data_IF_171567276920
#
_entry.id   IF_171567276920
#
_cell.length_a   1.000
_cell.length_b   1.000
_cell.length_c   1.000
_cell.angle_alpha   90.00
_cell.angle_beta   90.00
_cell.angle_gamma   90.00
#
_symmetry.space_group_name_H-M   'P 1'
#
loop_
_entity.id
_entity.type
_entity.pdbx_description
1 polymer ?
#
# COMPACT_ATOMS: atom_id res chain seq x y z
N UNK A 1 20.82 -33.06 -7.56
CA UNK A 1 21.17 -34.35 -8.06
C UNK A 1 21.26 -33.82 -9.81
N UNK A 2 20.70 -32.56 -10.08
CA UNK A 2 20.76 -32.37 -11.38
C UNK A 2 21.69 -31.77 -11.80
N UNK A 3 22.25 -31.14 -11.07
CA UNK A 3 23.43 -29.93 -11.25
C UNK A 3 25.04 -30.61 -12.13
N UNK A 4 25.19 -32.21 -12.06
CA UNK A 4 25.98 -32.90 -12.22
C UNK A 4 25.80 -33.17 -14.03
N UNK A 5 24.45 -33.45 -14.45
CA UNK A 5 24.27 -33.10 -16.21
C UNK A 5 24.45 -31.95 -16.76
N UNK A 6 24.13 -30.71 -15.93
CA UNK A 6 24.10 -29.44 -17.06
C UNK A 6 25.59 -28.87 -16.75
N UNK A 7 26.43 -29.59 -16.29
CA UNK A 7 28.37 -28.88 -16.44
C UNK A 7 28.68 -29.53 -17.84
N UNK A 8 27.70 -30.53 -18.61
CA UNK A 8 28.51 -30.69 -19.58
C UNK A 8 27.91 -29.99 -21.32
N UNK A 9 26.31 -29.56 -20.71
CA UNK A 9 25.76 -28.69 -21.37
C UNK A 9 24.83 -27.62 -21.14
N UNK A 10 26.23 -26.83 -21.45
CA UNK A 10 25.86 -25.23 -21.63
C UNK A 10 25.55 -25.16 -23.15
N UNK A 11 24.47 -24.79 -22.96
CA UNK A 11 23.66 -24.29 -23.90
C UNK A 11 22.66 -22.97 -23.63
N UNK A 12 22.68 -21.66 -25.20
CA UNK A 12 22.35 -20.79 -25.01
C UNK A 12 20.34 -21.07 -24.27
N UNK A 13 19.91 -20.65 -23.51
CA UNK A 13 18.23 -21.06 -23.29
C UNK A 13 17.45 -20.48 -24.32
N UNK A 14 16.82 -21.39 -25.05
CA UNK A 14 16.04 -20.99 -26.06
C UNK A 14 16.00 -21.54 -27.86
N UNK A 15 17.77 -22.07 -27.46
CA UNK A 15 18.46 -22.01 -28.92
C UNK A 15 17.52 -22.79 -29.80
N UNK A 16 17.06 -24.12 -29.33
CA UNK A 16 16.06 -25.02 -29.92
C UNK A 16 15.29 -24.83 -29.75
N UNK A 17 14.11 -23.90 -29.01
CA UNK A 17 12.40 -24.02 -28.81
C UNK A 17 12.38 -21.87 -29.62
N UNK A 18 13.44 -21.01 -30.06
CA UNK A 18 12.70 -19.78 -30.12
C UNK A 18 12.94 -18.90 -29.03
N UNK A 19 12.55 -19.56 -27.97
CA UNK A 19 12.13 -18.74 -26.79
C UNK A 19 13.58 -18.65 -25.88
N UNK A 20 14.05 -17.64 -25.92
CA UNK A 20 15.24 -16.89 -25.37
C UNK A 20 14.89 -15.94 -24.32
N UNK A 21 15.90 -15.99 -23.22
CA UNK A 21 15.57 -15.46 -22.40
C UNK A 21 16.62 -14.45 -21.82
N UNK A 22 17.05 -13.55 -22.06
CA UNK A 22 17.94 -12.33 -21.98
C UNK A 22 18.06 -12.09 -20.46
N UNK A 23 19.62 -12.40 -19.97
CA UNK A 23 19.47 -11.36 -18.54
C UNK A 23 19.18 -9.95 -18.29
N UNK A 24 18.90 -9.32 -17.76
CA UNK A 24 18.77 -8.14 -17.30
C UNK A 24 19.67 -7.68 -15.99
N UNK A 25 19.38 -8.26 -15.02
CA UNK A 25 20.13 -8.03 -13.96
C UNK A 25 20.67 -9.91 -13.30
N UNK A 26 21.46 -9.62 -12.55
CA UNK A 26 22.18 -10.96 -11.78
C UNK A 26 22.27 -10.40 -10.26
N UNK A 27 21.37 -10.90 -9.10
CA UNK A 27 21.90 -10.35 -7.44
C UNK A 27 22.25 -11.67 -6.95
N UNK A 28 22.90 -11.34 -6.46
CA UNK A 28 23.81 -12.66 -5.15
C UNK A 28 22.63 -12.17 -3.82
N UNK A 29 22.52 -13.26 -2.78
CA UNK A 29 21.67 -13.19 -1.71
C UNK A 29 22.85 -12.59 -0.86
N UNK A 30 22.20 -12.44 0.46
CA UNK A 30 23.46 -12.05 1.28
C UNK A 30 24.86 -12.82 2.15
N UNK A 31 24.48 -14.50 1.95
CA UNK A 31 25.63 -15.18 2.30
C UNK A 31 26.17 -15.95 0.82
N UNK A 32 25.67 -15.27 -0.32
CA UNK A 32 26.59 -15.64 -1.71
C UNK A 32 25.88 -16.91 -2.24
N UNK A 33 25.15 -17.32 -1.70
CA UNK A 33 24.73 -18.90 -2.04
C UNK A 33 23.70 -18.91 -3.01
N UNK A 34 22.94 -18.11 -3.30
CA UNK A 34 22.06 -17.80 -4.29
C UNK A 34 22.44 -16.91 -5.04
N UNK A 35 21.65 -17.13 -6.88
CA UNK A 35 21.70 -16.01 -7.62
C UNK A 35 20.57 -15.73 -8.05
N UNK A 36 19.80 -15.14 -7.81
CA UNK A 36 18.65 -14.33 -8.71
C UNK A 36 19.23 -13.52 -9.90
N UNK A 37 18.26 -13.95 -10.73
CA UNK A 37 18.35 -13.79 -12.39
C UNK A 37 16.97 -12.96 -12.65
N UNK A 38 17.07 -12.06 -13.12
CA UNK A 38 15.68 -11.21 -13.53
C UNK A 38 16.23 -11.32 -15.22
N UNK A 39 15.30 -11.63 -16.11
CA UNK A 39 15.39 -11.71 -17.70
C UNK A 39 14.55 -11.23 -18.50
N UNK A 40 14.48 -10.76 -19.60
CA UNK A 40 13.51 -10.58 -20.66
C UNK A 40 13.35 -11.81 -21.29
N UNK A 41 12.08 -12.21 -21.58
CA UNK A 41 12.20 -13.51 -21.96
C UNK A 41 11.00 -13.08 -22.99
N UNK A 42 11.26 -14.20 -24.42
CA UNK A 42 10.73 -14.19 -25.61
C UNK A 42 9.90 -15.66 -25.73
N UNK A 43 8.36 -15.59 -25.50
CA UNK A 43 7.80 -16.68 -25.74
C UNK A 43 7.57 -16.98 -24.34
N UNK A 44 6.88 -18.61 -24.66
CA UNK A 44 6.74 -19.47 -23.75
C UNK A 44 8.23 -19.78 -22.72
N UNK A 45 8.49 -20.04 -21.43
CA UNK A 45 9.19 -20.64 -20.69
C UNK A 45 9.12 -21.95 -20.56
N UNK A 46 8.29 -22.48 -20.48
CA UNK A 46 7.45 -23.93 -19.81
C UNK A 46 7.57 -24.78 -21.56
N UNK A 47 7.40 -25.77 -21.26
CA UNK A 47 7.41 -26.64 -22.57
C UNK A 47 6.12 -26.71 -22.88
N UNK A 48 4.95 -26.66 -21.99
CA UNK A 48 3.73 -26.61 -22.21
C UNK A 48 3.25 -25.60 -22.89
N UNK A 49 3.90 -25.16 -23.41
CA UNK A 49 3.20 -23.60 -24.10
C UNK A 49 2.94 -22.57 -23.09
N UNK A 50 2.86 -22.62 -21.40
CA UNK A 50 2.92 -21.67 -20.57
C UNK A 50 3.99 -20.82 -20.25
N UNK A 51 4.09 -19.38 -20.08
CA UNK A 51 4.80 -18.60 -19.91
C UNK A 51 5.83 -18.78 -18.54
N UNK A 52 5.38 -19.87 -17.72
CA UNK A 52 6.31 -19.98 -16.47
C UNK A 52 5.96 -21.81 -16.23
N UNK A 53 7.02 -22.18 -15.65
CA UNK A 53 6.54 -23.75 -15.10
C UNK A 53 5.82 -23.52 -13.97
N UNK A 54 5.89 -22.21 -12.97
CA UNK A 54 5.47 -22.73 -12.14
C UNK A 54 3.86 -22.08 -11.49
N UNK A 55 3.10 -23.08 -12.36
CA UNK A 55 1.21 -22.58 -12.62
C UNK A 55 0.77 -23.55 -11.63
N UNK A 56 1.52 -24.24 -11.18
CA UNK A 56 0.60 -24.95 -10.01
C UNK A 56 1.00 -24.82 -8.63
N UNK A 57 0.46 -24.33 -8.24
CA UNK A 57 -0.14 -23.84 -6.78
C UNK A 57 -0.18 -24.96 -5.85
N UNK A 58 1.01 -25.27 -4.90
CA UNK A 58 0.92 -26.51 -3.80
C UNK A 58 0.16 -25.61 -2.83
N UNK A 59 0.73 -24.30 -2.07
CA UNK A 59 -0.16 -23.76 -0.91
C UNK A 59 -0.21 -22.09 -1.59
N UNK A 60 -1.38 -22.04 -1.46
CA UNK A 60 -1.33 -20.45 -1.50
C UNK A 60 -2.21 -20.10 -0.04
N UNK A 61 -1.46 -19.18 0.06
CA UNK A 61 -2.11 -18.12 1.75
C UNK A 61 -2.37 -16.75 1.12
N UNK A 62 -3.48 -16.38 1.19
CA UNK A 62 -3.53 -14.89 1.05
C UNK A 62 -2.52 -14.10 2.12
N UNK A 63 -1.36 -13.43 2.01
CA UNK A 63 -0.65 -12.84 2.95
C UNK A 63 -1.73 -11.22 2.52
N UNK A 64 -2.93 -11.06 3.85
CA UNK A 64 -3.38 -9.93 4.07
C UNK A 64 -2.24 -9.25 4.75
N UNK A 65 -1.71 -7.97 3.65
CA UNK A 65 -0.24 -7.39 4.49
C UNK A 65 -1.39 -6.00 4.93
N UNK A 66 -1.51 -6.53 6.54
CA UNK A 66 -2.04 -5.77 7.24
C UNK A 66 -1.01 -4.57 7.53
N UNK A 67 -1.21 -3.98 7.02
CA UNK A 67 -0.76 -2.66 6.81
C UNK A 67 -1.96 -1.34 7.34
N UNK A 68 -1.76 -1.60 9.24
CA UNK A 68 -3.24 -0.93 9.43
C UNK A 68 -3.33 0.64 8.75
N UNK A 69 -2.25 1.38 8.51
CA UNK A 69 -1.97 3.06 7.52
C UNK A 69 -2.57 2.93 6.78
N UNK A 70 -3.24 2.13 5.84
CA UNK A 70 -3.80 1.62 4.39
C UNK A 70 -5.22 2.35 5.11
N UNK A 71 -5.76 1.90 5.99
CA UNK A 71 -7.38 2.88 7.18
C UNK A 71 -7.10 4.27 6.72
N UNK A 72 -5.99 4.98 6.93
CA UNK A 72 -5.99 6.21 6.59
C UNK A 72 -6.10 6.64 5.16
N UNK A 73 -5.37 6.25 4.09
CA UNK A 73 -5.92 6.52 2.82
C UNK A 73 -7.13 6.24 2.42
N UNK A 74 -7.48 4.60 2.81
CA UNK A 74 -9.10 4.68 2.40
C UNK A 74 -10.35 5.54 2.73
N UNK A 75 -10.00 6.02 4.33
CA UNK A 75 -10.58 6.74 4.57
C UNK A 75 -10.50 8.37 4.03
N UNK A 76 -9.47 8.69 3.60
CA UNK A 76 -9.10 9.48 3.12
C UNK A 76 -10.12 10.11 1.57
N UNK A 77 -9.84 8.97 0.74
CA UNK A 77 -10.29 8.62 -0.74
C UNK A 77 -12.23 8.36 -0.38
N UNK A 78 -12.51 8.11 0.46
CA UNK A 78 -13.94 7.98 0.83
C UNK A 78 -14.54 9.13 1.23
N UNK A 79 -13.82 10.51 1.97
CA UNK A 79 -14.35 12.01 2.27
C UNK A 79 -13.89 12.45 1.03
N UNK A 80 -12.62 12.70 -0.13
CA UNK A 80 -12.95 13.07 -1.40
C UNK A 80 -14.09 12.41 -1.80
N UNK A 81 -14.33 11.06 -2.00
CA UNK A 81 -15.56 10.99 -3.06
C UNK A 81 -16.98 11.27 -2.32
N UNK A 82 -16.80 11.09 -1.01
CA UNK A 82 -18.17 12.26 -0.46
C UNK A 82 -18.06 14.17 -1.10
N UNK A 83 -17.25 14.44 -0.82
CA UNK A 83 -17.41 15.94 -1.74
C UNK A 83 -17.66 16.24 -3.29
N UNK A 84 -16.78 14.66 -3.71
CA UNK A 84 -17.52 15.06 -5.48
C UNK A 84 -18.78 14.65 -5.34
N UNK A 85 -19.20 13.28 -4.88
CA UNK A 85 -20.64 12.93 -4.69
C UNK A 85 -21.68 13.01 -3.66
N UNK A 86 -22.03 14.19 -3.22
CA UNK A 86 -22.54 13.97 -2.16
C UNK A 86 -23.80 13.28 -2.13
N UNK A 87 -23.93 13.20 -0.85
CA UNK A 87 -25.05 11.63 -0.13
C UNK A 87 -25.87 12.01 0.80
N UNK A 88 -27.32 12.59 0.68
CA UNK A 88 -28.26 12.71 1.63
C UNK A 88 -28.29 12.11 2.95
N UNK A 89 -27.97 12.85 4.43
CA UNK A 89 -28.00 12.40 5.81
C UNK A 89 -26.32 11.93 5.83
N UNK A 90 -24.94 12.38 4.86
CA UNK A 90 -23.74 12.21 4.72
C UNK A 90 -23.32 13.61 6.30
N UNK A 91 -22.86 12.77 6.77
CA UNK A 91 -22.13 13.67 7.93
C UNK A 91 -20.97 14.99 7.18
N UNK A 92 -19.92 13.72 6.85
CA UNK A 92 -19.07 13.97 5.90
C UNK A 92 -19.55 15.86 4.97
N UNK A 93 -20.60 15.38 4.40
CA UNK A 93 -21.21 16.25 3.21
C UNK A 93 -21.71 17.62 4.27
N UNK A 94 -22.35 17.71 5.29
CA UNK A 94 -23.06 18.35 6.57
C UNK A 94 -21.65 19.22 6.63
N UNK A 95 -20.56 18.71 6.77
CA UNK A 95 -19.17 19.34 7.11
C UNK A 95 -18.82 20.23 6.20
N UNK A 96 -18.64 19.52 5.00
CA UNK A 96 -18.42 20.87 3.50
C UNK A 96 -19.60 21.64 3.60
N UNK A 97 -20.57 21.39 3.83
CA UNK A 97 -21.87 22.67 3.62
C UNK A 97 -21.99 23.27 4.39
N UNK A 98 -21.03 23.22 5.69
CA UNK A 98 -20.93 24.55 7.01
C UNK A 98 -19.68 25.11 6.40
N UNK A 99 -19.20 24.25 5.70
CA UNK A 99 -17.33 25.08 5.21
C UNK A 99 -16.34 25.27 5.73
N UNK A 100 -15.43 25.82 5.95
CA UNK A 100 -13.88 25.40 6.57
C UNK A 100 -14.07 25.99 8.01
N UNK A 101 -15.22 26.99 8.22
CA UNK A 101 -14.99 27.15 9.97
C UNK A 101 -15.75 26.53 10.86
N UNK A 102 -16.87 25.69 10.42
CA UNK A 102 -17.21 24.46 10.90
C UNK A 102 -16.37 23.02 10.92
N UNK A 103 -15.48 22.67 10.05
CA UNK A 103 -14.38 21.79 10.12
C UNK A 103 -13.19 22.43 10.97
N UNK A 104 -13.09 23.46 11.34
CA UNK A 104 -12.03 24.07 12.02
C UNK A 104 -12.27 23.99 13.84
N UNK A 105 -13.98 24.37 13.73
CA UNK A 105 -14.14 24.43 15.14
C UNK A 105 -14.15 22.61 15.69
N UNK A 106 -14.50 21.87 15.29
CA UNK A 106 -14.92 20.26 15.04
C UNK A 106 -13.36 19.78 15.29
N UNK A 107 -12.59 20.30 14.53
CA UNK A 107 -10.66 20.03 14.72
C UNK A 107 -10.59 20.49 16.22
N UNK A 108 -10.64 21.39 16.35
CA UNK A 108 -10.62 22.18 17.78
C UNK A 108 -11.22 21.89 18.83
N UNK A 109 -12.30 21.19 18.95
CA UNK A 109 -13.31 20.44 20.04
C UNK A 109 -12.98 19.25 19.99
N UNK A 110 -12.19 18.22 19.12
CA UNK A 110 -11.70 16.81 19.06
C UNK A 110 -10.27 16.74 19.78
N UNK A 111 -9.53 18.34 19.43
CA UNK A 111 -7.88 18.35 19.67
C UNK A 111 -8.17 18.63 21.24
N UNK A 112 -9.27 18.93 22.04
CA UNK A 112 -9.40 19.83 23.23
C UNK A 112 -9.93 18.29 24.44
N UNK A 113 -10.71 17.59 23.46
CA UNK A 113 -11.05 15.76 23.52
C UNK A 113 -10.26 14.88 24.25
N UNK A 114 -9.12 15.38 23.15
CA UNK A 114 -7.71 14.04 23.23
C UNK A 114 -6.85 14.81 24.55
N UNK A 115 -6.60 15.94 25.03
CA UNK A 115 -6.15 16.98 26.20
C UNK A 115 -7.00 15.99 27.13
N UNK A 116 -7.92 16.28 27.18
CA UNK A 116 -9.21 15.85 28.26
C UNK A 116 -9.17 14.15 28.76
N UNK A 117 -9.14 13.61 27.89
CA UNK A 117 -9.23 12.11 27.46
C UNK A 117 -7.90 11.49 27.76
N UNK A 118 -6.90 12.32 27.89
CA UNK A 118 -5.34 12.05 28.37
C UNK A 118 -4.74 12.32 29.49
N UNK A 119 -5.72 12.60 30.42
CA UNK A 119 -5.89 12.84 31.71
C UNK A 119 -6.67 11.66 32.89
N UNK A 120 -7.43 10.99 31.75
CA UNK A 120 -8.13 9.37 32.13
C UNK A 120 -7.37 8.20 32.01
N UNK A 121 -7.34 7.30 32.86
CA UNK A 121 -6.43 5.92 33.23
C UNK A 121 -6.92 5.54 32.21
N UNK A 122 -7.81 5.79 31.63
CA UNK A 122 -8.69 3.83 30.73
C UNK A 122 -7.91 4.37 29.29
N UNK A 123 -6.83 4.18 28.82
CA UNK A 123 -6.52 4.55 27.33
C UNK A 123 -7.67 4.10 26.24
N UNK A 124 -8.76 3.56 26.37
CA UNK A 124 -9.61 3.62 25.29
C UNK A 124 -10.11 4.55 25.06
N UNK A 125 -10.10 5.69 25.73
CA UNK A 125 -10.84 6.71 25.60
C UNK A 125 -10.25 8.37 24.73
N UNK A 126 -8.91 8.11 24.80
CA UNK A 126 -7.83 8.73 23.45
C UNK A 126 -8.10 8.32 22.60
N UNK A 127 -7.62 6.48 22.37
CA UNK A 127 -7.95 6.13 21.00
C UNK A 127 -9.33 6.76 20.24
N UNK A 128 -10.28 6.92 20.43
CA UNK A 128 -11.45 7.63 19.86
C UNK A 128 -11.60 8.74 19.85
N UNK A 129 -10.71 9.35 20.67
CA UNK A 129 -10.65 11.11 20.37
C UNK A 129 -9.56 11.61 19.63
N UNK A 130 -8.74 10.84 19.33
CA UNK A 130 -7.33 11.01 18.23
C UNK A 130 -8.27 10.15 16.87
N UNK A 131 -9.16 9.20 17.01
CA UNK A 131 -9.31 8.61 15.91
C UNK A 131 -10.41 9.79 14.64
N UNK A 132 -11.20 10.55 15.80
CA UNK A 132 -11.95 11.89 15.56
C UNK A 132 -11.35 12.60 15.14
N UNK A 133 -9.71 13.20 15.50
CA UNK A 133 -9.50 14.24 15.35
C UNK A 133 -8.65 14.10 13.66
N UNK A 134 -8.50 12.34 13.30
CA UNK A 134 -7.66 11.86 12.23
C UNK A 134 -8.45 12.12 11.20
N UNK A 135 -9.98 11.41 11.39
CA UNK A 135 -10.61 11.90 10.72
C UNK A 135 -11.38 13.45 10.39
N UNK A 136 -11.00 14.14 11.17
CA UNK A 136 -11.61 15.95 10.94
C UNK A 136 -10.18 16.19 10.31
N UNK A 137 -9.35 15.87 10.92
CA UNK A 137 -7.95 16.39 9.77
C UNK A 137 -8.11 15.96 8.47
N UNK A 138 -8.35 14.56 8.29
CA UNK A 138 -8.61 14.59 7.07
C UNK A 138 -9.33 15.30 5.91
N UNK A 139 -10.61 15.22 6.85
CA UNK A 139 -11.73 16.34 5.90
C UNK A 139 -11.26 17.72 5.76
N UNK A 140 -10.29 18.26 6.52
CA UNK A 140 -9.46 19.29 6.23
C UNK A 140 -8.69 19.70 5.01
N UNK A 141 -7.96 17.90 4.99
CA UNK A 141 -7.21 17.94 3.94
C UNK A 141 -7.70 18.04 2.27
N UNK A 142 -9.10 17.86 2.47
CA UNK A 142 -9.99 17.32 1.40
C UNK A 142 -10.37 18.57 0.74
N UNK A 143 -10.68 19.48 1.99
CA UNK A 143 -11.08 20.80 1.79
C UNK A 143 -10.16 21.12 1.26
N UNK A 144 -9.01 21.74 1.34
CA UNK A 144 -8.00 22.78 1.12
C UNK A 144 -6.89 22.08 -0.09
N UNK A 145 -7.11 21.11 -0.32
CA UNK A 145 -6.55 20.41 -1.38
C UNK A 145 -5.21 19.48 -1.16
N UNK A 146 -4.73 19.25 0.24
CA UNK A 146 -3.58 18.75 0.65
C UNK A 146 -3.76 17.07 1.11
N UNK A 147 -2.56 16.29 0.46
CA UNK A 147 -2.53 15.15 -0.04
C UNK A 147 -1.66 14.60 1.49
N UNK A 148 -1.69 13.26 1.70
CA UNK A 148 -1.22 12.44 2.50
C UNK A 148 0.32 12.24 2.24
N UNK A 149 0.45 12.35 0.66
CA UNK A 149 2.02 12.38 0.33
C UNK A 149 2.78 13.98 0.90
N UNK A 150 2.02 14.64 0.56
CA UNK A 150 2.52 16.33 0.84
C UNK A 150 2.98 16.36 2.78
N UNK A 151 1.56 15.92 3.25
CA UNK A 151 2.22 15.63 4.82
C UNK A 151 3.15 14.71 4.86
N UNK A 152 3.52 13.58 4.50
CA UNK A 152 4.52 12.43 4.68
C UNK A 152 5.45 13.24 4.70
N UNK A 153 5.96 14.07 3.14
CA UNK A 153 7.00 14.62 3.00
C UNK A 153 7.50 15.70 3.71
N UNK A 154 6.70 16.59 4.50
CA UNK A 154 7.14 17.43 5.27
C UNK A 154 6.99 16.54 6.78
N UNK A 155 6.67 15.91 7.05
CA UNK A 155 7.21 14.85 8.27
C UNK A 155 8.40 14.25 8.74
N UNK A 156 8.76 13.98 7.02
CA UNK A 156 10.28 12.93 6.51
C UNK A 156 11.26 13.98 6.74
N UNK A 157 11.05 15.29 6.37
CA UNK A 157 12.17 16.45 6.99
C UNK A 157 12.05 16.84 8.16
N UNK A 158 11.77 16.53 9.28
CA UNK A 158 11.58 17.26 10.28
C UNK A 158 12.89 16.01 11.14
#
# INVERSE_FOLDING_TARGET
SSAASDVYKRQTKGLTSGHFQYVKSLTADCDFDTILAKVSQVGAACHTGNRTCFFNSIVQKEYVEKNPLKVLESVYDIIKERKAHPQDGSYTNYLFGKGTDKILQKLGEECTEIVIAAKNPEPENIKYEISDFLYHCMVLMVEKGITWEEIANELAQR
#
